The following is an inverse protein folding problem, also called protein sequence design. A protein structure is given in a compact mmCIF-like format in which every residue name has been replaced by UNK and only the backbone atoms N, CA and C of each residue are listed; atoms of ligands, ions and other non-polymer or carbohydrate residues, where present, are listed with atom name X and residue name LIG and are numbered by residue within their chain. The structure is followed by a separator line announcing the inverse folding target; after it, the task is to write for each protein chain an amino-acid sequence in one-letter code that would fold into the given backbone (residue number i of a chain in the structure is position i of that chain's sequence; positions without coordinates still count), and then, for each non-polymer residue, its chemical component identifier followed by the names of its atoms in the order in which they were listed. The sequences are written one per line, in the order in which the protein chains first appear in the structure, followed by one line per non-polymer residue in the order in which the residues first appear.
data_IF_436515811272
#
_entry.id   IF_436515811272
#
_cell.length_a   1.000
_cell.length_b   1.000
_cell.length_c   1.000
_cell.angle_alpha   90.00
_cell.angle_beta   90.00
_cell.angle_gamma   90.00
#
_symmetry.space_group_name_H-M   'P 1'
#
loop_
_entity.id
_entity.type
_entity.pdbx_description
1 polymer ?
#
# COMPACT_ATOMS: atom_id res chain seq x y z
N UNK A 1 14.67 -36.45 20.02
CA UNK A 1 13.90 -36.45 21.01
C UNK A 1 14.76 -34.80 21.03
N UNK A 2 14.42 -33.79 20.27
CA UNK A 2 14.65 -32.31 20.46
C UNK A 2 13.97 -31.66 21.06
N UNK A 3 14.44 -31.27 22.44
CA UNK A 3 13.54 -29.69 22.93
C UNK A 3 13.43 -28.79 22.59
N UNK A 4 12.17 -28.49 22.59
CA UNK A 4 12.09 -26.84 22.24
C UNK A 4 12.08 -25.86 23.09
N UNK A 5 12.85 -25.56 23.69
CA UNK A 5 13.50 -24.19 24.28
C UNK A 5 13.67 -23.35 24.01
N UNK A 6 12.94 -22.17 23.59
CA UNK A 6 12.99 -21.10 23.05
C UNK A 6 13.63 -19.99 23.90
N UNK A 7 14.26 -19.45 24.77
CA UNK A 7 14.40 -18.71 25.82
C UNK A 7 14.26 -17.39 25.85
N UNK A 8 13.55 -16.86 26.78
CA UNK A 8 12.62 -15.60 26.66
C UNK A 8 13.53 -14.24 26.07
N UNK A 9 14.54 -14.92 25.96
CA UNK A 9 15.41 -13.63 25.00
C UNK A 9 15.49 -13.68 23.76
N UNK A 10 15.02 -15.13 23.16
CA UNK A 10 14.84 -15.19 21.91
C UNK A 10 13.49 -15.01 21.34
N UNK A 11 12.40 -15.36 22.37
CA UNK A 11 11.09 -14.78 22.16
C UNK A 11 11.46 -13.17 21.81
N UNK A 12 12.02 -12.72 22.89
CA UNK A 12 11.73 -11.12 22.64
C UNK A 12 12.50 -10.25 21.48
N UNK A 13 13.73 -11.21 21.22
CA UNK A 13 14.23 -10.63 20.09
C UNK A 13 13.44 -11.15 18.94
N UNK A 14 12.77 -12.25 18.60
CA UNK A 14 11.61 -12.71 17.47
C UNK A 14 10.83 -11.27 17.64
N UNK A 15 10.06 -11.60 18.47
CA UNK A 15 8.97 -9.91 18.78
C UNK A 15 9.40 -8.49 18.35
N UNK A 16 10.50 -8.07 18.56
CA UNK A 16 11.20 -6.63 18.25
C UNK A 16 11.45 -6.64 16.59
N UNK A 17 11.84 -8.34 15.95
CA UNK A 17 11.85 -7.80 14.56
C UNK A 17 10.60 -8.27 14.26
N UNK A 18 9.54 -8.51 14.41
CA UNK A 18 8.00 -8.55 13.93
C UNK A 18 7.47 -7.52 13.96
N UNK A 19 7.64 -6.32 15.05
CA UNK A 19 6.93 -5.09 15.38
C UNK A 19 7.69 -4.24 14.50
N UNK A 20 9.00 -4.34 14.31
CA UNK A 20 9.82 -3.70 13.34
C UNK A 20 9.45 -3.87 11.71
N UNK A 21 9.46 -4.89 11.34
CA UNK A 21 8.50 -5.32 10.30
C UNK A 21 7.20 -5.00 10.02
N UNK A 22 6.79 -4.93 10.87
CA UNK A 22 5.40 -4.61 10.89
C UNK A 22 5.32 -2.62 10.79
N UNK A 23 6.07 -2.13 11.24
CA UNK A 23 6.66 -0.69 11.61
C UNK A 23 6.92 -0.44 10.00
N UNK A 24 7.95 -1.23 9.17
CA UNK A 24 8.32 -0.73 8.05
C UNK A 24 7.17 -1.38 6.65
N UNK A 25 6.48 -2.39 6.97
CA UNK A 25 5.56 -2.33 6.36
C UNK A 25 4.37 -1.62 6.22
N UNK A 26 3.49 -1.45 7.50
CA UNK A 26 2.93 -0.10 8.11
C UNK A 26 3.64 1.09 7.77
N UNK A 27 4.60 1.47 7.50
CA UNK A 27 5.35 2.70 7.36
C UNK A 27 5.38 3.27 5.86
N UNK A 28 4.98 2.08 4.64
CA UNK A 28 5.19 2.63 3.43
C UNK A 28 4.04 3.36 2.83
N UNK A 29 4.64 3.94 1.88
CA UNK A 29 3.74 5.76 1.81
C UNK A 29 2.58 4.67 0.78
N UNK A 30 1.11 5.33 1.09
CA UNK A 30 -0.11 4.61 -0.04
C UNK A 30 -0.52 3.25 0.94
N UNK A 31 -0.04 2.63 1.55
CA UNK A 31 -0.88 1.67 2.42
C UNK A 31 -1.92 1.72 3.07
N UNK A 32 -2.92 0.60 2.77
CA UNK A 32 -4.06 0.93 3.77
C UNK A 32 -4.01 0.44 5.24
N UNK A 33 -4.04 1.22 6.00
CA UNK A 33 -4.36 0.67 7.93
C UNK A 33 -5.34 -0.23 7.38
N UNK A 34 -4.78 -0.96 8.80
CA UNK A 34 -5.99 -2.34 9.78
C UNK A 34 -7.52 -1.66 9.83
N UNK A 35 -7.86 -0.11 10.09
CA UNK A 35 -8.90 0.21 9.85
C UNK A 35 -9.41 0.41 8.64
N UNK A 36 -8.82 1.10 7.89
CA UNK A 36 -9.29 1.37 6.04
C UNK A 36 -9.76 -0.21 5.90
N UNK A 37 -8.89 -1.25 5.99
CA UNK A 37 -9.13 -2.21 5.20
C UNK A 37 -10.67 -2.54 5.83
N UNK A 38 -10.51 -2.63 7.35
CA UNK A 38 -12.16 -3.10 7.65
C UNK A 38 -13.34 -2.35 7.56
N UNK A 39 -13.28 -1.21 7.06
CA UNK A 39 -14.06 -0.31 6.85
C UNK A 39 -14.05 -0.76 5.26
N UNK A 40 -13.40 -1.12 4.57
CA UNK A 40 -13.46 -2.41 3.04
C UNK A 40 -14.46 -3.63 3.22
N UNK A 41 -14.28 -3.95 3.95
CA UNK A 41 -14.49 -5.28 4.15
C UNK A 41 -15.95 -5.30 4.83
N UNK A 42 -16.33 -3.91 5.81
CA UNK A 42 -17.96 -3.96 6.02
C UNK A 42 -18.82 -3.21 4.83
N UNK A 43 -18.14 -2.46 3.91
CA UNK A 43 -18.54 -1.38 2.66
C UNK A 43 -19.27 -2.45 2.01
N UNK A 44 -20.38 -2.08 1.19
CA UNK A 44 -21.27 -2.74 0.13
C UNK A 44 -21.58 -1.82 -0.92
N UNK A 45 -21.92 -2.37 -1.98
CA UNK A 45 -22.06 -1.48 -3.32
C UNK A 45 -21.33 -0.37 -3.51
N UNK A 46 -22.61 0.78 -3.65
CA UNK A 46 -21.60 1.94 -4.34
C UNK A 46 -21.10 3.01 -2.93
N UNK A 47 -20.97 2.22 -1.74
CA UNK A 47 -20.04 2.46 -0.19
C UNK A 47 -18.81 1.96 -0.39
N UNK A 48 -19.18 0.97 -1.59
CA UNK A 48 -17.32 0.03 -1.67
C UNK A 48 -17.02 0.18 -2.31
N UNK A 49 -17.73 0.52 -3.74
CA UNK A 49 -16.85 1.26 -4.62
C UNK A 49 -16.24 2.74 -4.56
N UNK A 50 -17.25 3.48 -3.99
CA UNK A 50 -16.10 4.83 -3.44
C UNK A 50 -15.10 4.65 -2.48
N UNK A 51 -15.54 4.18 -1.48
CA UNK A 51 -14.00 3.67 -0.35
C UNK A 51 -12.80 3.17 -1.01
N UNK A 52 -12.92 2.06 -1.86
CA UNK A 52 -12.10 1.42 -3.02
C UNK A 52 -11.14 2.18 -3.27
N UNK A 53 -11.76 3.28 -4.60
CA UNK A 53 -11.71 4.06 -5.36
C UNK A 53 -10.63 5.38 -4.33
N UNK A 54 -11.29 5.69 -3.31
CA UNK A 54 -10.29 6.53 -2.13
C UNK A 54 -9.41 6.31 -1.68
N UNK A 55 -9.26 4.67 -1.58
CA UNK A 55 -7.83 4.30 -1.25
C UNK A 55 -7.02 3.65 -1.84
N UNK A 56 -7.28 3.40 -2.89
CA UNK A 56 -6.64 3.20 -4.39
C UNK A 56 -5.80 4.11 -4.95
N UNK A 57 -6.66 5.45 -4.97
CA UNK A 57 -5.58 6.34 -5.41
C UNK A 57 -4.27 6.94 -4.46
N UNK A 58 -4.37 6.92 -3.53
CA UNK A 58 -3.10 7.34 -2.50
C UNK A 58 -2.41 6.06 -2.15
N UNK A 59 -3.04 4.87 -2.30
CA UNK A 59 -2.14 3.93 -2.68
C UNK A 59 -1.44 3.49 -3.53
N UNK A 60 -1.58 3.90 -4.88
CA UNK A 60 -0.63 4.06 -5.99
C UNK A 60 -0.17 5.59 -6.40
N UNK A 61 -0.26 6.69 -5.68
CA UNK A 61 0.45 7.65 -5.35
C UNK A 61 1.92 7.36 -4.68
N UNK A 62 1.65 6.17 -3.80
CA UNK A 62 2.33 5.87 -2.71
C UNK A 62 4.01 4.97 -3.76
N UNK A 63 3.41 4.04 -4.33
CA UNK A 63 4.40 2.77 -5.09
C UNK A 63 4.77 4.22 -5.80
N UNK A 64 4.17 4.85 -7.08
CA UNK A 64 5.19 6.09 -7.53
C UNK A 64 5.98 7.14 -6.03
N UNK A 65 5.75 7.15 -5.60
CA UNK A 65 6.83 7.73 -4.54
C UNK A 65 7.93 6.62 -4.32
N UNK A 66 7.68 5.44 -4.32
CA UNK A 66 8.64 4.19 -3.92
C UNK A 66 9.44 4.21 -5.46
N UNK A 67 8.63 4.32 -6.50
CA UNK A 67 9.33 4.20 -7.98
C UNK A 67 10.25 5.21 -7.95
N UNK A 68 10.14 6.65 -7.43
CA UNK A 68 10.86 8.01 -7.42
C UNK A 68 11.74 7.97 -6.73
N UNK A 69 11.81 7.05 -5.53
CA UNK A 69 12.56 6.86 -4.84
C UNK A 69 13.74 5.90 -4.96
N UNK A 70 13.66 4.92 -5.67
CA UNK A 70 14.15 3.49 -6.61
C UNK A 70 15.50 4.54 -7.30
N UNK A 71 14.76 5.28 -8.32
CA UNK A 71 15.46 6.07 -9.39
C UNK A 71 16.11 7.12 -8.63
N UNK A 72 15.87 7.37 -7.82
CA UNK A 72 16.84 8.91 -6.98
C UNK A 72 18.06 8.27 -6.30
N UNK A 73 17.88 6.93 -6.00
CA UNK A 73 19.04 6.17 -5.36
C UNK A 73 20.11 5.59 -5.85
N UNK A 74 21.30 5.73 -5.10
CA UNK A 74 22.42 5.22 -5.73
C UNK A 74 22.46 4.00 -6.24
N UNK A 75 22.13 3.65 -7.88
CA UNK A 75 22.64 2.26 -8.42
C UNK A 75 20.72 1.71 -8.53
N UNK A 76 19.87 2.21 -8.09
CA UNK A 76 18.59 2.27 -8.42
C UNK A 76 17.78 1.88 -9.64
N UNK A 77 18.99 2.14 -10.77
CA UNK A 77 18.55 2.48 -12.25
C UNK A 77 19.67 1.46 -12.68
N UNK A 78 20.38 1.36 -11.58
CA UNK A 78 21.67 0.27 -13.07
C UNK A 78 21.15 -0.72 -13.46
N UNK A 79 20.39 -1.72 -13.23
CA UNK A 79 19.91 -2.69 -13.46
C UNK A 79 18.76 -2.60 -14.40
N UNK A 80 18.80 -2.75 -15.96
CA UNK A 80 17.99 -2.76 -17.33
C UNK A 80 16.45 -3.05 -16.58
N UNK A 81 16.30 -4.04 -16.42
CA UNK A 81 15.18 -4.96 -15.23
C UNK A 81 15.17 -4.48 -14.63
N UNK A 82 14.74 -3.86 -13.59
CA UNK A 82 14.95 -3.46 -12.51
C UNK A 82 14.24 -1.83 -12.97
N UNK A 83 14.74 -1.27 -13.88
CA UNK A 83 14.22 -0.08 -14.52
C UNK A 83 13.46 0.40 -15.52
N UNK A 84 13.22 -1.20 -16.54
CA UNK A 84 12.01 -1.44 -17.28
C UNK A 84 10.87 -1.91 -16.48
N UNK A 85 10.76 -2.69 -15.43
CA UNK A 85 9.96 -3.09 -14.65
C UNK A 85 9.34 -1.75 -13.76
N UNK A 86 10.18 -0.98 -12.97
CA UNK A 86 10.20 0.59 -12.50
C UNK A 86 9.45 1.51 -13.41
N UNK A 87 9.40 1.47 -14.73
CA UNK A 87 9.04 2.50 -15.72
C UNK A 87 7.76 1.93 -16.44
N UNK A 88 7.72 0.80 -15.96
CA UNK A 88 6.33 -0.11 -16.45
C UNK A 88 5.49 0.58 -15.42
N UNK A 89 5.56 0.10 -14.39
CA UNK A 89 4.89 0.80 -13.30
C UNK A 89 4.84 1.76 -13.33
N UNK A 90 5.32 2.99 -12.86
CA UNK A 90 5.18 4.47 -13.51
C UNK A 90 4.13 4.54 -14.40
N UNK A 91 4.07 3.73 -15.84
CA UNK A 91 3.02 4.42 -16.50
C UNK A 91 1.82 3.76 -15.97
N UNK A 92 1.72 2.64 -15.79
CA UNK A 92 0.81 1.72 -15.44
C UNK A 92 -0.41 2.79 -14.22
N UNK A 93 0.34 2.56 -13.13
CA UNK A 93 0.12 3.64 -11.86
C UNK A 93 -0.42 4.68 -12.09
N UNK A 94 0.16 5.48 -13.13
CA UNK A 94 0.04 7.11 -13.08
C UNK A 94 -1.32 7.06 -13.95
N UNK A 95 -1.56 6.32 -15.11
CA UNK A 95 -2.97 5.59 -15.88
C UNK A 95 -4.40 5.23 -14.75
N UNK A 96 -3.76 4.73 -14.09
CA UNK A 96 -4.49 3.95 -13.51
C UNK A 96 -5.90 5.18 -12.31
N UNK A 97 -4.51 5.52 -11.85
CA UNK A 97 -4.90 7.06 -10.58
C UNK A 97 -5.58 8.06 -11.59
N UNK A 98 -5.23 8.45 -12.81
CA UNK A 98 -6.12 8.88 -13.79
C UNK A 98 -7.82 8.65 -13.87
N UNK A 99 -7.64 7.33 -13.99
CA UNK A 99 -9.18 6.66 -14.72
C UNK A 99 -10.25 6.35 -12.92
N UNK A 100 -9.28 6.02 -11.72
CA UNK A 100 -9.66 6.40 -10.65
C UNK A 100 -10.48 7.72 -10.19
N UNK A 101 -9.85 8.65 -10.36
CA UNK A 101 -10.12 9.83 -10.09
C UNK A 101 -11.52 10.35 -11.10
N UNK A 102 -11.78 9.77 -12.27
CA UNK A 102 -12.72 10.00 -13.44
C UNK A 102 -13.28 9.29 -12.30
N UNK A 103 -13.42 7.81 -12.31
CA UNK A 103 -14.39 7.08 -11.65
C UNK A 103 -14.87 7.62 -10.41
N UNK A 104 -14.54 7.90 -9.50
CA UNK A 104 -14.56 8.56 -8.12
C UNK A 104 -15.83 9.87 -8.10
N UNK A 105 -15.48 10.74 -9.09
CA UNK A 105 -15.88 12.07 -9.66
C UNK A 105 -17.40 11.47 -9.97
N UNK A 106 -17.76 10.68 -10.78
CA UNK A 106 -19.03 10.07 -10.63
C UNK A 106 -19.51 9.67 -9.14
N UNK A 107 -19.23 9.36 -8.59
CA UNK A 107 -20.38 9.29 -7.08
C UNK A 107 -20.52 10.32 -6.26
N UNK A 108 -21.36 10.85 -5.61
CA UNK A 108 -21.62 12.03 -5.34
C UNK A 108 -20.92 11.90 -3.69
N UNK A 109 -20.38 13.03 -3.46
CA UNK A 109 -19.96 13.17 -2.36
C UNK A 109 -21.05 13.10 -1.51
N UNK A 110 -20.53 12.35 -0.89
CA UNK A 110 -21.95 11.94 0.34
C UNK A 110 -22.12 13.18 1.31
N UNK A 111 -23.86 13.75 1.27
CA UNK A 111 -24.37 13.29 1.87
C UNK A 111 -26.02 13.54 1.83
N UNK A 112 -26.44 12.00 1.75
CA UNK A 112 -27.94 12.18 1.61
C UNK A 112 -28.54 11.38 2.30
N UNK A 113 -28.46 11.29 3.18
CA UNK A 113 -29.74 10.82 4.15
C UNK A 113 -30.69 12.01 4.53
N UNK A 114 -32.56 11.43 4.75
CA UNK A 114 -33.15 12.87 4.74
C UNK A 114 -32.58 14.34 5.60
#
# INVERSE_FOLDING_TARGET
AYPEQTDAVTVERSNRIHQQLQQTVGGLPGMLTEAQLNELDHARGSDFDRLFLKYMIPHHEGALSMVDGLFGSYGGAQNDFIFKLASDMYADQTTEIEHMQLMLATYPSGRQGP
#
